data_IF_824420990153
#
_entry.id   IF_824420990153
#
_cell.length_a   1.000
_cell.length_b   1.000
_cell.length_c   1.000
_cell.angle_alpha   90.00
_cell.angle_beta   90.00
_cell.angle_gamma   90.00
#
_symmetry.space_group_name_H-M   'P 1'
#
loop_
_entity.id
_entity.type
_entity.pdbx_description
1 polymer ?
#
# COMPACT_ATOMS: atom_id res chain seq x y z
N UNK A 1 17.41 20.74 15.96
CA UNK A 1 16.81 20.33 14.42
C UNK A 1 17.97 20.52 13.26
N UNK A 2 18.39 20.00 12.75
CA UNK A 2 19.10 20.05 11.44
C UNK A 2 17.95 21.11 10.35
N UNK A 3 18.10 22.11 9.93
CA UNK A 3 17.86 22.71 8.70
C UNK A 3 17.45 21.90 7.61
N UNK A 4 16.79 21.06 7.41
CA UNK A 4 16.72 20.40 6.17
C UNK A 4 15.14 20.24 5.63
N UNK A 5 14.75 20.23 4.26
CA UNK A 5 13.16 20.16 3.65
C UNK A 5 12.85 19.30 4.14
N UNK A 6 13.46 17.89 4.37
CA UNK A 6 12.67 16.61 5.07
C UNK A 6 12.05 17.19 6.60
N UNK A 7 12.93 18.07 7.39
CA UNK A 7 12.57 18.38 8.74
C UNK A 7 11.79 19.16 9.20
N UNK A 8 11.48 20.12 7.82
CA UNK A 8 10.76 21.43 7.93
C UNK A 8 9.19 20.42 7.19
N UNK A 9 9.08 19.70 6.47
CA UNK A 9 8.03 18.50 6.46
C UNK A 9 7.19 17.81 7.28
N UNK A 10 8.36 17.60 7.83
CA UNK A 10 7.83 16.26 8.75
C UNK A 10 6.98 17.00 9.95
N UNK A 11 7.99 18.46 10.50
CA UNK A 11 7.90 19.48 11.73
C UNK A 11 6.35 19.99 11.11
N UNK A 12 5.79 20.50 10.09
CA UNK A 12 4.39 20.65 9.52
C UNK A 12 3.10 19.80 9.55
N UNK A 13 3.50 18.26 9.39
CA UNK A 13 2.89 17.59 9.39
C UNK A 13 2.35 16.86 10.94
N UNK A 14 3.31 17.21 11.84
CA UNK A 14 3.40 16.90 13.11
C UNK A 14 2.39 18.31 14.11
N UNK A 15 2.62 19.55 13.39
CA UNK A 15 1.43 20.73 13.42
C UNK A 15 0.38 20.48 13.48
N UNK A 16 0.15 19.90 11.71
CA UNK A 16 -1.80 19.86 11.21
C UNK A 16 -2.08 19.00 12.31
N UNK A 17 -1.23 17.47 12.87
CA UNK A 17 -2.18 16.94 13.52
C UNK A 17 -2.63 17.41 15.13
N UNK A 18 -1.38 17.93 15.49
CA UNK A 18 -1.90 18.61 16.84
C UNK A 18 -2.56 19.66 16.97
N UNK A 19 -2.68 20.98 15.82
CA UNK A 19 -3.59 21.55 15.62
C UNK A 19 -5.22 21.01 15.30
N UNK A 20 -5.23 19.42 14.83
CA UNK A 20 -6.47 19.01 14.29
C UNK A 20 -7.15 17.79 15.41
N UNK A 21 -6.07 17.59 16.52
CA UNK A 21 -6.46 17.30 17.94
C UNK A 21 -6.77 18.05 18.76
N UNK A 22 -6.36 19.35 18.95
CA UNK A 22 -6.56 20.57 19.85
C UNK A 22 -8.20 20.87 19.54
N UNK A 23 -8.13 21.39 18.07
CA UNK A 23 -9.59 21.91 17.84
C UNK A 23 -10.81 21.16 18.05
N UNK A 24 -11.03 20.35 18.21
CA UNK A 24 -11.97 19.77 18.66
C UNK A 24 -12.13 19.53 20.30
N UNK A 25 -11.24 19.68 21.23
CA UNK A 25 -11.32 20.34 22.35
C UNK A 25 -11.92 21.43 22.81
N UNK A 26 -13.05 21.47 24.16
CA UNK A 26 -13.48 22.35 24.87
C UNK A 26 -12.60 23.90 25.20
N UNK A 27 -13.20 25.42 24.52
CA UNK A 27 -12.70 26.11 24.35
C UNK A 27 -12.52 26.50 25.29
N UNK A 28 -10.87 26.82 25.83
CA UNK A 28 -10.08 27.47 27.03
C UNK A 28 -9.42 28.22 26.77
N UNK A 29 -8.83 29.11 27.73
CA UNK A 29 -7.39 30.09 27.66
C UNK A 29 -5.89 29.07 27.06
N UNK A 30 -5.77 28.02 27.44
CA UNK A 30 -4.73 27.37 27.31
C UNK A 30 -5.17 26.62 25.53
N UNK A 31 -6.23 26.18 25.51
CA UNK A 31 -6.61 25.94 24.00
C UNK A 31 -5.81 26.99 23.05
N UNK A 32 -6.56 28.15 23.21
CA UNK A 32 -5.90 29.25 22.42
C UNK A 32 -4.45 29.69 22.31
N UNK A 33 -3.82 29.52 24.24
CA UNK A 33 -2.42 29.52 23.58
C UNK A 33 -1.69 28.67 22.57
N UNK A 34 -2.44 27.73 22.83
CA UNK A 34 -1.43 26.28 22.01
C UNK A 34 -1.36 26.81 20.38
N UNK A 35 -2.70 26.70 20.05
CA UNK A 35 -3.22 27.01 18.85
C UNK A 35 -1.91 28.36 18.11
N UNK A 36 -1.69 29.33 19.32
CA UNK A 36 -1.52 30.51 18.88
C UNK A 36 0.10 30.08 18.71
N UNK A 37 0.14 29.29 19.66
CA UNK A 37 1.92 28.69 18.87
C UNK A 37 2.38 27.93 18.35
N UNK A 38 1.20 27.19 18.04
CA UNK A 38 1.52 26.25 16.42
C UNK A 38 1.50 27.16 15.63
N UNK A 39 0.56 28.46 15.34
CA UNK A 39 0.46 29.32 14.37
C UNK A 39 2.01 30.15 14.31
N UNK A 40 2.72 30.70 15.14
CA UNK A 40 3.66 31.10 15.33
C UNK A 40 4.69 30.23 14.79
N UNK A 41 4.53 28.59 15.29
CA UNK A 41 5.94 27.45 14.64
C UNK A 41 5.90 27.43 13.39
N UNK A 42 4.29 27.49 12.51
CA UNK A 42 4.14 27.50 11.27
C UNK A 42 4.52 28.37 10.58
N UNK A 43 4.34 29.45 10.68
CA UNK A 43 5.23 30.54 10.25
C UNK A 43 6.62 30.53 10.17
N UNK A 44 7.15 30.39 10.88
CA UNK A 44 8.69 29.91 11.28
C UNK A 44 8.74 29.41 9.99
N UNK A 45 8.58 28.34 10.21
CA UNK A 45 8.55 26.98 8.91
C UNK A 45 8.36 27.23 7.50
N UNK A 46 7.04 27.55 7.26
CA UNK A 46 7.18 28.49 6.11
C UNK A 46 7.92 29.68 5.67
N UNK A 47 8.79 30.43 6.10
CA UNK A 47 9.52 31.52 6.19
C UNK A 47 11.09 30.54 5.62
N UNK A 48 10.87 29.40 6.86
CA UNK A 48 12.51 28.93 6.26
C UNK A 48 12.32 27.76 4.83
N UNK A 49 10.99 27.57 4.80
CA UNK A 49 10.77 26.41 3.38
C UNK A 49 11.01 27.78 2.22
N UNK A 50 10.33 28.84 2.63
CA UNK A 50 10.80 29.62 1.27
C UNK A 50 11.87 30.45 1.24
N UNK A 51 12.99 30.56 2.19
CA UNK A 51 14.01 30.39 2.11
C UNK A 51 14.83 29.48 0.94
N UNK A 52 14.66 28.36 1.43
CA UNK A 52 15.31 26.96 1.29
C UNK A 52 14.90 27.45 -0.49
N UNK A 53 13.97 27.25 -0.95
CA UNK A 53 13.09 27.13 -2.27
C UNK A 53 14.01 28.35 -3.02
N UNK A 54 14.08 29.45 -2.82
CA UNK A 54 14.93 30.59 -2.96
C UNK A 54 16.49 30.50 -3.37
N UNK A 55 17.09 29.65 -2.44
CA UNK A 55 18.52 28.47 -2.95
C UNK A 55 18.19 28.15 -3.73
N UNK A 56 17.49 26.91 -3.29
CA UNK A 56 16.99 25.96 -4.81
C UNK A 56 17.08 26.55 -5.77
N UNK A 57 16.22 27.78 -6.06
CA UNK A 57 16.24 28.29 -7.07
C UNK A 57 17.47 28.68 -7.95
N UNK A 58 18.02 29.74 -7.55
CA UNK A 58 19.24 30.04 -7.17
C UNK A 58 20.11 29.46 -7.82
N UNK A 59 20.55 28.33 -7.11
CA UNK A 59 21.52 27.00 -7.35
C UNK A 59 21.27 26.58 -8.43
N UNK A 60 19.92 25.99 -8.87
CA UNK A 60 19.52 25.53 -10.05
C UNK A 60 19.69 26.69 -11.64
N UNK A 61 19.62 28.18 -11.12
CA UNK A 61 19.73 28.82 -11.91
C UNK A 61 21.25 28.49 -12.70
N UNK A 62 22.19 28.51 -11.37
CA UNK A 62 23.74 28.28 -11.83
C UNK A 62 23.84 26.93 -12.33
N UNK A 63 23.60 26.30 -11.57
CA UNK A 63 24.64 24.71 -12.27
C UNK A 63 23.52 23.94 -13.08
N UNK A 64 21.99 24.44 -13.68
CA UNK A 64 21.22 23.21 -14.33
C UNK A 64 20.29 24.46 -15.13
N UNK A 65 20.99 25.22 -15.90
CA UNK A 65 20.15 26.30 -16.94
C UNK A 65 19.22 25.79 -17.40
N UNK A 66 19.45 24.53 -18.18
CA UNK A 66 18.76 23.59 -19.31
C UNK A 66 17.46 23.18 -18.54
N UNK A 67 17.44 23.11 -17.04
CA UNK A 67 16.19 22.23 -16.16
C UNK A 67 15.13 23.10 -16.66
N UNK A 68 13.94 22.16 -17.00
CA UNK A 68 12.40 23.11 -16.95
C UNK A 68 11.94 23.40 -15.57
N UNK A 69 12.61 24.72 -15.33
CA UNK A 69 12.34 24.80 -13.75
C UNK A 69 10.85 25.34 -13.77
N UNK A 70 9.91 25.53 -14.30
CA UNK A 70 8.44 25.99 -14.12
C UNK A 70 7.46 24.84 -13.97
N UNK A 71 8.20 23.55 -14.32
CA UNK A 71 7.79 22.12 -13.93
C UNK A 71 7.82 21.82 -13.02
N UNK A 72 8.75 21.67 -12.19
CA UNK A 72 9.11 21.51 -11.64
C UNK A 72 8.37 21.98 -9.65
N UNK A 73 7.78 21.00 -9.10
CA UNK A 73 7.70 20.99 -7.70
C UNK A 73 8.36 21.88 -6.33
N UNK A 74 8.24 22.70 -5.57
CA UNK A 74 9.32 23.16 -4.80
C UNK A 74 10.07 21.75 -4.13
N UNK A 75 9.70 21.27 -3.66
CA UNK A 75 10.21 19.51 -3.09
C UNK A 75 11.53 19.14 -4.04
N UNK A 76 10.56 19.14 -5.56
CA UNK A 76 11.66 18.59 -6.58
C UNK A 76 13.06 19.74 -6.80
N UNK A 77 12.67 20.55 -6.50
CA UNK A 77 13.63 22.06 -6.71
C UNK A 77 14.75 21.85 -6.07
N UNK A 78 13.85 21.51 -4.59
CA UNK A 78 15.03 21.61 -2.95
C UNK A 78 16.15 20.30 -3.42
N UNK A 79 15.68 18.71 -3.41
CA UNK A 79 15.98 17.43 -3.27
C UNK A 79 17.06 17.47 -4.70
N UNK A 80 17.09 17.92 -5.73
CA UNK A 80 17.78 18.09 -6.38
C UNK A 80 19.23 18.85 -6.18
N UNK A 81 19.25 19.88 -5.51
CA UNK A 81 20.24 20.90 -4.74
C UNK A 81 20.18 20.15 -3.62
N UNK A 82 20.02 19.80 -2.89
CA UNK A 82 20.18 18.58 -0.98
C UNK A 82 21.08 17.64 -1.76
N UNK A 83 20.77 17.05 -3.16
CA UNK A 83 21.66 15.65 -3.64
C UNK A 83 22.65 16.18 -4.68
N UNK A 84 22.85 17.27 -5.30
CA UNK A 84 23.57 17.84 -5.88
C UNK A 84 25.29 18.27 -4.69
N UNK A 85 24.79 19.07 -3.83
CA UNK A 85 25.48 19.40 -2.92
C UNK A 85 26.16 18.14 -2.17
N UNK A 86 24.98 17.20 -1.29
CA UNK A 86 25.60 16.08 -0.68
C UNK A 86 26.61 15.38 -1.36
N UNK A 87 26.34 14.92 -2.29
CA UNK A 87 27.20 14.21 -3.23
C UNK A 87 28.40 14.75 -3.85
N UNK A 88 28.83 16.14 -3.82
CA UNK A 88 29.19 17.23 -4.13
C UNK A 88 29.69 17.32 -5.97
N UNK A 89 28.77 16.44 -6.58
CA UNK A 89 29.04 16.39 -8.14
C UNK A 89 27.86 16.29 -8.58
N UNK A 90 27.34 17.46 -10.07
CA UNK A 90 26.12 17.14 -10.39
C UNK A 90 25.53 16.42 -10.93
N UNK A 91 24.27 16.74 -11.14
CA UNK A 91 23.77 15.28 -11.40
C UNK A 91 23.38 15.01 -13.46
N UNK A 92 23.15 13.97 -13.59
CA UNK A 92 22.98 13.79 -15.20
C UNK A 92 21.51 14.09 -14.77
N UNK A 93 20.55 14.16 -16.25
CA UNK A 93 19.33 14.11 -16.53
C UNK A 93 18.88 12.57 -15.83
N UNK A 94 19.28 11.63 -15.76
CA UNK A 94 18.87 10.72 -15.23
C UNK A 94 19.09 10.55 -14.19
N UNK A 95 19.80 10.86 -13.33
CA UNK A 95 19.72 11.25 -12.16
C UNK A 95 19.07 12.09 -11.39
N UNK A 96 18.94 12.99 -11.70
CA UNK A 96 17.70 13.60 -11.80
C UNK A 96 15.96 13.38 -11.82
N UNK A 97 15.84 12.15 -13.09
CA UNK A 97 14.65 11.68 -13.11
C UNK A 97 14.80 10.55 -12.21
N UNK A 98 15.76 9.83 -11.49
CA UNK A 98 15.70 9.13 -10.44
C UNK A 98 15.21 9.98 -8.90
N UNK A 99 15.80 10.86 -8.80
CA UNK A 99 15.67 11.58 -7.68
C UNK A 99 13.82 11.73 -7.84
N UNK A 100 13.48 12.51 -8.73
CA UNK A 100 11.84 12.76 -9.32
C UNK A 100 11.53 11.83 -8.55
N UNK A 101 11.39 10.47 -9.16
CA UNK A 101 10.93 9.09 -8.83
C UNK A 101 10.85 8.66 -7.03
N UNK A 102 12.53 9.11 -6.76
CA UNK A 102 12.33 8.73 -5.15
C UNK A 102 11.32 9.81 -4.47
N UNK A 103 11.42 10.76 -4.46
CA UNK A 103 10.53 12.05 -4.01
C UNK A 103 9.13 11.53 -4.34
N UNK A 104 8.54 10.87 -5.16
CA UNK A 104 7.08 10.80 -5.45
C UNK A 104 6.95 9.47 -4.83
N UNK A 105 7.71 8.84 -4.70
CA UNK A 105 7.14 7.25 -4.04
C UNK A 105 7.60 7.86 -2.24
N UNK A 106 7.93 8.20 -1.75
CA UNK A 106 8.24 8.61 -0.35
C UNK A 106 6.83 9.60 0.07
N UNK A 107 6.48 10.43 -1.31
CA UNK A 107 5.12 11.06 -1.03
C UNK A 107 3.87 10.17 -0.83
N UNK A 108 4.05 9.13 -2.06
CA UNK A 108 2.59 8.24 -1.87
C UNK A 108 2.87 7.07 -0.51
N UNK A 109 3.59 7.05 -0.29
CA UNK A 109 4.02 5.91 1.11
C UNK A 109 3.60 6.80 1.93
N UNK A 110 3.81 8.20 2.10
CA UNK A 110 3.45 9.10 3.35
C UNK A 110 1.47 9.12 3.45
N UNK A 111 1.56 9.32 1.96
CA UNK A 111 -0.10 9.49 2.22
C UNK A 111 -1.10 8.46 2.42
N UNK A 112 -0.44 6.96 1.82
CA UNK A 112 -0.56 5.73 2.07
C UNK A 112 -0.57 5.81 3.48
N UNK A 113 -0.03 6.04 4.52
CA UNK A 113 0.45 6.20 6.15
C UNK A 113 -0.66 6.74 6.77
N UNK A 114 -0.91 7.59 6.06
CA UNK A 114 -2.18 8.92 6.62
C UNK A 114 -3.14 7.91 5.89
N UNK A 115 -3.59 8.03 5.39
CA UNK A 115 -5.11 7.12 4.96
C UNK A 115 -4.99 5.98 5.66
N UNK A 116 -3.91 5.26 6.02
CA UNK A 116 -4.78 3.96 6.01
C UNK A 116 -4.39 4.04 7.56
N UNK A 117 -3.93 4.75 8.45
CA UNK A 117 -3.97 4.84 9.84
C UNK A 117 -2.37 4.40 9.89
N UNK A 118 -0.94 4.01 9.46
CA UNK A 118 -0.18 3.56 9.45
C UNK A 118 -0.50 1.65 9.78
N UNK A 119 -1.75 1.32 9.34
CA UNK A 119 -1.99 -0.01 8.69
C UNK A 119 -1.87 -0.59 7.72
N UNK A 120 -1.06 -1.66 7.46
CA UNK A 120 -0.35 -2.21 6.13
C UNK A 120 -1.96 -2.77 5.81
N UNK A 121 -2.28 -2.62 4.37
CA UNK A 121 -3.37 -3.38 3.89
C UNK A 121 -3.33 -3.90 2.37
N UNK A 122 -4.12 -4.97 2.24
CA UNK A 122 -3.96 -5.51 1.18
C UNK A 122 -5.11 -5.10 -0.21
N UNK A 123 -4.43 -4.85 -1.15
CA UNK A 123 -5.66 -4.54 -2.17
C UNK A 123 -6.64 -4.62 -2.26
N UNK A 124 -7.02 -6.29 -2.23
CA UNK A 124 -8.41 -7.10 -1.17
C UNK A 124 -9.03 -6.75 -0.48
N UNK A 125 -7.64 -6.21 0.70
CA UNK A 125 -8.35 -6.58 2.04
C UNK A 125 -9.67 -4.83 2.26
N UNK A 126 -8.95 -3.91 0.96
CA UNK A 126 -9.05 -1.94 0.51
C UNK A 126 -10.40 -2.34 -0.25
N UNK A 127 -10.36 -3.05 -0.91
CA UNK A 127 -11.68 -3.70 -1.53
C UNK A 127 -13.07 -3.72 -0.67
N UNK A 128 -12.47 -5.11 0.29
CA UNK A 128 -13.30 -5.51 0.97
C UNK A 128 -14.40 -4.32 1.93
N UNK A 129 -13.36 -3.35 2.22
CA UNK A 129 -13.95 -1.94 2.83
C UNK A 129 -14.64 -1.01 2.37
N UNK A 130 -14.26 -1.00 0.64
CA UNK A 130 -15.23 -0.31 -0.36
C UNK A 130 -16.74 -0.89 -0.47
N UNK A 131 -16.68 -1.90 -0.39
CA UNK A 131 -17.64 -2.94 -0.72
C UNK A 131 -18.83 -3.00 0.88
N UNK A 132 -17.98 -3.01 1.67
CA UNK A 132 -19.03 -3.43 2.98
C UNK A 132 -19.40 -1.82 3.58
N UNK A 133 -18.55 -0.78 2.58
CA UNK A 133 -19.34 0.78 3.26
C UNK A 133 -20.42 1.16 2.42
N UNK A 134 -19.99 0.87 0.98
CA UNK A 134 -21.20 0.78 -0.11
C UNK A 134 -22.51 0.10 0.39
N UNK A 135 -22.23 -1.27 1.60
CA UNK A 135 -23.51 -2.07 1.32
C UNK A 135 -24.12 -1.33 2.52
N UNK A 136 -23.60 -1.00 3.61
CA UNK A 136 -23.80 -0.51 4.53
C UNK A 136 -24.84 1.30 4.43
N UNK A 137 -23.84 1.91 3.46
CA UNK A 137 -24.35 2.97 3.03
C UNK A 137 -25.77 3.00 2.57
N UNK A 138 -25.57 1.80 1.73
CA UNK A 138 -27.36 1.78 0.79
C UNK A 138 -28.52 1.33 2.26
N UNK A 139 -27.86 0.46 2.88
CA UNK A 139 -28.88 -0.61 3.97
C UNK A 139 -29.11 1.16 4.85
N UNK A 140 -28.70 2.15 5.09
CA UNK A 140 -28.83 2.82 6.15
C UNK A 140 -29.67 4.02 5.43
N UNK A 141 -29.08 4.55 4.28
CA UNK A 141 -30.11 5.31 3.01
C UNK A 141 -31.48 4.27 2.85
N UNK A 142 -32.00 2.88 2.66
CA UNK A 142 -33.18 2.50 2.73
C UNK A 142 -33.90 2.74 4.36
N UNK A 143 -33.39 2.45 4.90
CA UNK A 143 -33.63 2.41 6.58
C UNK A 143 -34.25 3.88 7.34
N UNK A 144 -33.76 4.34 6.42
CA UNK A 144 -33.59 6.33 6.80
C UNK A 144 -34.82 6.62 6.09
N UNK A 145 -35.44 6.28 5.33
CA UNK A 145 -36.42 6.79 3.97
C UNK A 145 -35.51 7.79 2.91
N UNK A 146 -34.15 7.63 2.69
CA UNK A 146 -33.49 8.62 2.37
C UNK A 146 -33.79 8.24 0.43
N UNK A 147 -34.32 8.89 0.02
CA UNK A 147 -34.51 8.94 -1.52
C UNK A 147 -33.72 10.21 -1.97
N UNK A 148 -32.68 10.03 -2.66
CA UNK A 148 -31.88 11.39 -3.32
C UNK A 148 -32.21 11.90 -4.64
N UNK A 149 -33.73 11.61 -5.26
CA UNK A 149 -34.65 12.25 -5.95
C UNK A 149 -35.40 13.26 -5.23
N UNK A 150 -35.65 13.20 -4.25
CA UNK A 150 -36.34 13.58 -2.99
C UNK A 150 -35.92 15.22 -1.75
N UNK A 151 -35.25 15.72 -1.89
CA UNK A 151 -34.47 16.47 -0.93
C UNK A 151 -35.18 16.67 0.13
N UNK A 152 -36.71 16.68 0.46
CA UNK A 152 -37.29 16.97 1.56
C UNK A 152 -36.76 15.37 2.15
N UNK A 153 -36.93 14.07 1.56
CA UNK A 153 -36.67 13.01 2.43
C UNK A 153 -34.73 13.53 3.30
N UNK A 154 -34.25 14.33 2.68
CA UNK A 154 -32.48 14.25 3.27
C UNK A 154 -32.82 14.76 4.70
N UNK A 155 -33.78 16.08 4.76
CA UNK A 155 -33.76 17.01 5.54
C UNK A 155 -34.81 16.40 7.17
N UNK A 156 -35.74 14.97 6.63
CA UNK A 156 -36.31 14.16 7.57
C UNK A 156 -35.54 13.15 8.10
N UNK A 157 -34.14 12.86 7.46
CA UNK A 157 -33.37 12.16 8.23
C UNK A 157 -32.93 12.27 9.44
N UNK A 158 -32.11 11.44 10.55
CA UNK A 158 -31.55 12.01 11.57
C UNK A 158 -30.42 12.21 11.19
N UNK A 159 -30.17 13.12 11.94
CA UNK A 159 -28.63 13.68 11.96
C UNK A 159 -27.76 12.93 12.18
N UNK A 160 -27.98 12.00 13.26
CA UNK A 160 -27.06 10.61 13.53
C UNK A 160 -26.46 9.54 11.97
N UNK A 161 -28.00 9.75 10.93
CA UNK A 161 -27.71 8.94 9.86
C UNK A 161 -26.96 9.46 9.27
N UNK A 162 -27.03 10.91 9.08
CA UNK A 162 -26.67 11.41 8.03
C UNK A 162 -24.73 11.42 7.82
N UNK A 163 -24.85 11.94 9.44
CA UNK A 163 -23.49 11.99 10.07
C UNK A 163 -22.27 10.24 9.59
N UNK A 164 -23.69 9.20 9.88
CA UNK A 164 -23.13 7.70 9.50
C UNK A 164 -22.75 7.85 7.98
N UNK A 165 -23.81 7.97 6.92
CA UNK A 165 -23.53 8.33 5.70
C UNK A 165 -22.29 8.95 5.59
N UNK A 166 -22.18 10.04 5.75
CA UNK A 166 -20.68 11.01 5.30
C UNK A 166 -19.98 10.40 6.20
N UNK A 167 -19.49 9.64 6.76
CA UNK A 167 -18.51 8.83 7.28
C UNK A 167 -18.06 7.17 6.41
N UNK A 168 -19.14 6.55 6.21
CA UNK A 168 -19.16 5.91 5.28
C UNK A 168 -18.46 6.33 3.74
N UNK A 169 -19.30 7.63 3.52
CA UNK A 169 -18.69 7.84 2.02
C UNK A 169 -17.41 8.57 2.21
N UNK A 170 -16.95 9.13 3.07
CA UNK A 170 -15.16 9.32 3.23
C UNK A 170 -14.70 8.41 3.10
N UNK A 171 -15.16 7.22 4.33
CA UNK A 171 -14.03 6.01 3.87
C UNK A 171 -13.93 5.29 2.99
N UNK A 172 -14.99 5.21 2.10
CA UNK A 172 -15.09 4.70 0.35
C UNK A 172 -14.15 5.07 -0.08
N UNK A 173 -14.43 6.93 -0.08
CA UNK A 173 -13.06 7.69 -0.93
C UNK A 173 -11.81 7.42 -0.56
N UNK A 174 -11.61 8.03 0.85
CA UNK A 174 -10.67 7.39 1.30
C UNK A 174 -9.53 6.48 0.93
N UNK A 175 -10.58 4.78 0.74
CA UNK A 175 -9.98 3.49 0.64
C UNK A 175 -9.62 3.42 -1.10
N UNK A 176 -10.51 3.96 -1.88
CA UNK A 176 -10.30 4.22 -3.59
C UNK A 176 -9.04 5.29 -3.50
N UNK A 177 -8.46 5.90 -2.84
CA UNK A 177 -7.57 6.86 -3.18
C UNK A 177 -6.23 6.14 -2.74
N UNK A 178 -6.19 5.21 -2.05
CA UNK A 178 -5.12 4.28 -1.32
C UNK A 178 -4.81 3.30 -2.22
N UNK A 179 -6.14 2.66 -3.15
CA UNK A 179 -5.86 1.72 -3.97
C UNK A 179 -4.96 2.60 -5.26
N UNK A 180 -5.80 3.80 -6.14
CA UNK A 180 -4.92 4.28 -6.74
C UNK A 180 -3.17 4.79 -6.35
N UNK A 181 -2.63 5.16 -4.98
CA UNK A 181 -1.38 5.37 -4.89
C UNK A 181 -0.80 3.79 -4.40
N UNK A 182 -1.45 3.19 -4.15
CA UNK A 182 -0.81 1.38 -4.03
C UNK A 182 -0.84 1.14 -5.44
N UNK A 183 -1.47 1.29 -6.14
CA UNK A 183 -0.96 1.08 -7.95
C UNK A 183 0.09 1.21 -8.39
N UNK A 184 -0.23 2.91 -7.85
CA UNK A 184 1.07 3.95 -8.67
C UNK A 184 2.60 3.51 -7.89
N UNK A 185 2.41 3.22 -7.00
CA UNK A 185 3.96 2.35 -5.96
C UNK A 185 4.14 1.40 -6.53
N UNK A 186 3.13 0.62 -7.04
CA UNK A 186 3.51 -0.88 -8.04
C UNK A 186 3.92 -0.89 -8.92
N UNK A 187 3.68 0.28 -10.13
CA UNK A 187 3.96 0.79 -11.05
C UNK A 187 5.58 0.54 -11.03
N UNK A 188 5.93 2.17 -9.74
CA UNK A 188 7.32 2.12 -9.88
C UNK A 188 8.29 0.80 -9.58
N UNK A 189 8.04 0.08 -8.12
CA UNK A 189 8.33 -0.67 -7.95
C UNK A 189 8.90 -1.97 -8.41
N UNK A 190 7.81 -2.49 -10.03
CA UNK A 190 7.93 -3.20 -10.53
C UNK A 190 8.47 -2.35 -11.79
N UNK A 191 9.02 -1.67 -11.95
CA UNK A 191 9.53 -0.81 -13.28
C UNK A 191 11.09 -1.27 -12.60
N UNK A 192 11.56 -0.96 -11.66
CA UNK A 192 12.95 -1.49 -10.82
C UNK A 192 12.52 -3.00 -10.74
N UNK A 193 12.48 -3.79 -10.60
CA UNK A 193 12.38 -5.68 -10.33
C UNK A 193 12.33 -5.98 -12.10
N UNK A 194 11.89 -5.27 -12.94
CA UNK A 194 12.13 -5.97 -13.85
C UNK A 194 11.82 -4.79 -15.23
N UNK A 195 12.85 -3.99 -15.25
CA UNK A 195 12.89 -3.25 -16.30
C UNK A 195 12.94 -3.13 -17.80
N UNK A 196 13.16 -4.30 -17.94
CA UNK A 196 12.76 -4.64 -19.22
C UNK A 196 11.76 -5.45 -19.83
N UNK A 197 10.63 -5.57 -18.63
CA UNK A 197 9.66 -6.65 -18.99
C UNK A 197 8.17 -5.39 -19.54
N UNK A 198 7.98 -5.09 -20.14
CA UNK A 198 6.97 -4.37 -20.67
C UNK A 198 5.58 -4.60 -20.36
N UNK A 199 5.20 -5.92 -20.21
CA UNK A 199 4.12 -6.62 -19.89
C UNK A 199 3.66 -6.44 -18.58
N UNK A 200 4.52 -6.09 -17.54
CA UNK A 200 4.10 -5.75 -16.39
C UNK A 200 2.93 -4.06 -16.05
N UNK A 201 2.99 -3.45 -17.23
CA UNK A 201 2.15 -2.48 -17.69
C UNK A 201 0.42 -2.67 -17.87
N UNK A 202 0.61 -4.50 -18.21
CA UNK A 202 -0.99 -4.80 -18.47
C UNK A 202 -1.45 -5.78 -17.01
N UNK A 203 -0.95 -5.59 -16.02
CA UNK A 203 -1.36 -6.48 -14.81
C UNK A 203 -1.85 -5.94 -14.35
N UNK A 204 -3.27 -6.55 -13.88
CA UNK A 204 -4.44 -5.57 -12.79
C UNK A 204 -3.56 -5.49 -11.06
N UNK A 205 -3.99 -5.04 -10.89
CA UNK A 205 -3.53 -3.96 -9.59
C UNK A 205 -3.38 -5.12 -8.46
N UNK A 206 -4.28 -6.51 -8.37
CA UNK A 206 -4.19 -7.68 -7.64
C UNK A 206 -2.98 -8.29 -8.13
N UNK A 207 -2.31 -8.55 -9.49
CA UNK A 207 -1.57 -9.27 -9.81
C UNK A 207 -0.14 -8.48 -9.32
N UNK A 208 -0.24 -6.71 -9.71
CA UNK A 208 0.80 -6.24 -9.11
C UNK A 208 1.47 -6.64 -7.70
N UNK A 209 0.27 -6.61 -6.77
CA UNK A 209 0.44 -7.22 -5.85
C UNK A 209 1.23 -8.23 -5.33
N UNK A 210 0.86 -9.06 -6.12
CA UNK A 210 1.39 -10.61 -5.89
C UNK A 210 2.73 -11.04 -5.78
N UNK A 211 3.19 -10.20 -7.17
CA UNK A 211 4.90 -9.86 -7.29
C UNK A 211 5.77 -8.87 -6.06
N UNK A 212 5.07 -7.77 -5.61
CA UNK A 212 5.41 -7.02 -4.67
C UNK A 212 6.00 -8.28 -3.02
N UNK A 213 4.35 -8.85 -3.13
CA UNK A 213 4.78 -9.48 -1.82
C UNK A 213 6.01 -11.17 -2.52
N UNK A 214 5.65 -11.57 -3.69
CA UNK A 214 7.05 -12.41 -3.84
C UNK A 214 8.05 -11.35 -3.21
N UNK A 215 8.51 -10.68 -3.94
CA UNK A 215 10.21 -9.99 -3.54
C UNK A 215 10.05 -9.94 -2.07
N UNK A 216 9.49 -8.93 -1.42
CA UNK A 216 9.39 -9.19 0.22
C UNK A 216 9.85 -10.35 0.71
N UNK A 217 8.86 -11.46 0.29
CA UNK A 217 9.18 -12.79 0.79
C UNK A 217 10.36 -13.31 0.45
N UNK A 218 11.33 -13.70 -0.85
CA UNK A 218 12.25 -14.49 -1.56
C UNK A 218 13.61 -13.57 -0.88
N UNK A 219 13.30 -12.06 -0.99
CA UNK A 219 14.13 -11.19 -0.90
C UNK A 219 14.84 -11.02 -2.73
N UNK A 220 14.12 -11.76 -3.04
CA UNK A 220 14.62 -11.59 -4.65
C UNK A 220 13.46 -11.79 -5.59
N UNK A 221 13.42 -10.49 -7.07
CA UNK A 221 12.92 -10.78 -7.84
C UNK A 221 12.48 -12.47 -8.53
N UNK A 222 11.18 -12.56 -8.46
CA UNK A 222 11.16 -13.96 -9.32
C UNK A 222 10.68 -13.91 -10.79
N UNK A 223 11.56 -14.64 -11.07
CA UNK A 223 12.00 -14.59 -12.80
C UNK A 223 11.22 -15.74 -13.58
N UNK A 224 10.86 -15.41 -14.75
CA UNK A 224 10.19 -16.98 -15.57
C UNK A 224 10.69 -18.38 -15.51
N UNK A 225 11.76 -18.58 -15.10
CA UNK A 225 12.29 -19.95 -14.42
C UNK A 225 12.04 -20.50 -13.17
N UNK A 226 11.93 -19.11 -12.29
CA UNK A 226 11.58 -19.02 -10.80
C UNK A 226 9.87 -19.92 -10.92
N UNK A 227 9.21 -19.65 -11.76
CA UNK A 227 7.67 -20.40 -11.88
C UNK A 227 7.70 -21.40 -12.59
N UNK A 228 9.10 -22.03 -13.13
CA UNK A 228 8.99 -23.64 -13.72
C UNK A 228 9.32 -24.71 -12.62
N UNK A 229 10.29 -23.64 -11.81
CA UNK A 229 10.73 -24.22 -10.66
C UNK A 229 10.73 -23.38 -9.24
N UNK A 230 9.67 -23.15 -8.57
CA UNK A 230 9.57 -21.91 -7.21
C UNK A 230 10.44 -22.21 -6.35
N UNK A 231 11.14 -21.21 -5.89
CA UNK A 231 12.02 -21.55 -5.22
C UNK A 231 11.10 -21.43 -3.55
N UNK A 232 11.92 -22.21 -2.83
CA UNK A 232 11.71 -22.48 -1.17
C UNK A 232 12.30 -21.90 -0.50
N UNK A 233 11.46 -20.80 0.30
CA UNK A 233 12.37 -20.16 1.35
C UNK A 233 12.64 -20.65 2.85
N UNK A 234 11.84 -21.72 3.07
CA UNK A 234 12.15 -22.46 4.37
C UNK A 234 11.94 -24.20 3.99
N UNK A 235 12.65 -25.13 4.17
CA UNK A 235 13.07 -26.36 4.27
C UNK A 235 11.93 -26.87 5.05
N UNK A 236 11.44 -28.18 4.12
CA UNK A 236 10.15 -28.77 5.38
C UNK A 236 10.45 -28.70 6.60
N UNK A 237 11.27 -28.87 7.33
CA UNK A 237 11.89 -28.96 8.24
C UNK A 237 11.12 -27.89 9.04
N UNK A 238 11.71 -26.60 8.58
CA UNK A 238 11.74 -25.58 9.39
C UNK A 238 10.19 -24.68 8.77
N UNK A 239 9.47 -25.41 7.37
CA UNK A 239 8.36 -24.94 7.41
C UNK A 239 7.18 -25.52 9.01
N UNK A 240 7.46 -26.91 9.21
CA UNK A 240 6.79 -27.66 10.56
C UNK A 240 7.26 -26.71 11.75
N UNK A 241 8.75 -26.42 11.99
CA UNK A 241 8.45 -26.02 13.37
C UNK A 241 7.77 -24.27 13.34
N UNK A 242 8.44 -23.81 12.43
CA UNK A 242 7.47 -22.42 12.28
C UNK A 242 6.02 -22.39 12.31
N UNK A 243 5.24 -23.37 11.57
CA UNK A 243 4.03 -23.67 12.08
C UNK A 243 3.69 -23.75 13.81
N UNK A 244 4.20 -24.83 14.02
CA UNK A 244 3.97 -24.98 15.39
C UNK A 244 4.55 -24.03 16.43
N UNK A 245 5.53 -23.40 16.16
CA UNK A 245 5.53 -21.94 16.87
C UNK A 245 5.14 -20.94 16.57
N UNK A 246 4.05 -20.75 15.42
CA UNK A 246 2.94 -19.87 15.38
C UNK A 246 1.92 -20.70 16.08
N UNK A 247 1.15 -21.76 15.95
CA UNK A 247 0.19 -22.42 16.57
C UNK A 247 0.03 -21.86 18.01
N UNK A 248 1.47 -22.60 18.48
CA UNK A 248 1.80 -22.08 20.18
C UNK A 248 1.30 -20.91 20.87
N UNK A 249 1.97 -19.85 19.81
CA UNK A 249 1.66 -18.45 20.36
C UNK A 249 0.41 -17.51 20.05
N UNK A 250 0.14 -18.18 19.23
CA UNK A 250 -1.87 -18.19 18.49
C UNK A 250 -2.50 -18.51 19.84
N UNK A 251 -2.44 -19.95 20.62
CA UNK A 251 -2.80 -20.71 21.61
C UNK A 251 -2.40 -20.47 23.30
N UNK A 252 -1.25 -19.12 23.08
CA UNK A 252 -0.81 -19.34 24.49
C UNK A 252 -1.68 -17.87 24.80
N UNK A 253 -2.55 -17.40 25.68
CA UNK A 253 -3.60 -16.23 25.52
C UNK A 253 -1.94 -15.58 26.52
N UNK A 254 -1.00 -15.20 26.45
CA UNK A 254 0.06 -14.05 26.70
C UNK A 254 -0.65 -12.71 26.19
N UNK A 255 -0.45 -11.57 27.66
CA UNK A 255 -1.28 -10.70 26.97
C UNK A 255 -0.46 -9.57 26.38
N UNK A 256 0.58 -10.37 25.51
CA UNK A 256 1.98 -9.35 25.54
C UNK A 256 2.84 -10.47 24.26
N UNK A 257 2.86 -10.22 22.70
CA UNK A 257 3.36 -11.16 22.14
C UNK A 257 4.94 -11.17 21.99
N UNK A 258 5.24 -10.26 22.82
CA UNK A 258 6.94 -9.92 23.02
C UNK A 258 7.56 -11.35 24.34
N UNK A 259 6.61 -11.09 24.99
CA UNK A 259 7.19 -12.33 26.36
C UNK A 259 6.83 -13.79 26.06
N UNK A 260 6.13 -14.11 25.15
CA UNK A 260 5.89 -15.99 24.51
C UNK A 260 7.30 -16.13 24.25
N UNK A 261 7.72 -17.11 25.03
CA UNK A 261 9.10 -17.56 24.97
C UNK A 261 9.01 -18.19 23.15
N UNK A 262 7.74 -18.60 22.97
CA UNK A 262 7.92 -18.86 21.42
C UNK A 262 8.16 -18.36 20.17
N UNK A 263 7.45 -17.09 21.10
CA UNK A 263 7.65 -15.86 20.19
C UNK A 263 9.17 -15.25 19.88
N UNK A 264 10.10 -15.34 20.87
CA UNK A 264 11.12 -15.38 21.13
C UNK A 264 12.34 -16.22 20.41
N UNK A 265 12.23 -17.66 20.77
CA UNK A 265 12.40 -18.34 20.16
C UNK A 265 12.28 -18.29 18.73
N UNK A 266 11.59 -18.17 17.80
CA UNK A 266 11.02 -18.00 16.37
C UNK A 266 11.68 -16.53 15.96
N UNK A 267 11.79 -16.05 16.95
CA UNK A 267 12.80 -14.57 15.73
C UNK A 267 14.12 -14.78 16.27
N UNK A 268 14.70 -15.19 17.38
CA UNK A 268 15.93 -15.54 17.18
C UNK A 268 16.21 -16.70 16.59
N UNK A 269 16.09 -17.80 16.05
CA UNK A 269 15.90 -18.91 14.95
C UNK A 269 15.72 -18.60 14.10
N UNK A 270 14.28 -17.78 13.62
CA UNK A 270 14.42 -17.29 11.92
C UNK A 270 14.29 -15.90 11.79
N UNK A 271 15.61 -14.70 12.48
CA UNK A 271 15.41 -13.67 12.30
C UNK A 271 14.45 -12.50 10.87
N UNK A 272 14.74 -13.98 9.68
CA UNK A 272 13.99 -12.58 8.32
C UNK A 272 12.66 -13.36 8.93
N UNK A 273 12.35 -13.81 9.67
CA UNK A 273 10.17 -14.52 10.07
C UNK A 273 9.45 -13.14 10.24
N UNK A 274 8.86 -12.25 9.18
CA UNK A 274 8.55 -11.06 9.54
C UNK A 274 6.72 -11.36 10.11
N UNK A 275 6.76 -11.63 11.35
CA UNK A 275 5.15 -11.92 11.82
C UNK A 275 4.37 -10.69 12.06
N UNK A 276 4.87 -9.35 11.79
CA UNK A 276 3.77 -9.00 12.07
C UNK A 276 3.39 -7.96 10.38
N UNK A 277 4.16 -8.69 9.22
CA UNK A 277 4.16 -8.30 8.11
C UNK A 277 2.81 -9.50 7.11
N UNK A 278 1.78 -9.05 7.04
CA UNK A 278 0.80 -9.68 6.86
C UNK A 278 1.05 -10.51 5.26
N UNK A 279 1.91 -9.37 4.38
CA UNK A 279 2.08 -10.22 2.84
C UNK A 279 3.14 -11.27 3.03
N UNK A 280 3.77 -11.14 3.97
CA UNK A 280 5.16 -12.06 4.25
C UNK A 280 4.29 -13.64 4.93
N UNK A 281 3.22 -13.49 5.55
CA UNK A 281 2.84 -14.32 6.66
C UNK A 281 2.05 -15.37 5.16
N UNK A 282 1.12 -14.55 4.25
CA UNK A 282 0.48 -15.16 3.17
C UNK A 282 1.05 -15.50 2.31
N UNK A 283 2.54 -15.39 2.17
CA UNK A 283 3.43 -16.05 1.06
C UNK A 283 4.01 -17.43 1.71
N UNK A 284 4.23 -17.06 3.01
CA UNK A 284 4.41 -18.67 3.84
C UNK A 284 3.66 -19.40 3.87
N UNK A 285 2.18 -18.87 4.13
CA UNK A 285 0.94 -19.77 4.09
C UNK A 285 0.71 -20.23 2.77
N UNK A 286 0.90 -19.97 1.28
CA UNK A 286 1.11 -20.22 -0.13
C UNK A 286 2.09 -20.96 -0.06
N UNK A 287 3.32 -20.90 -0.15
CA UNK A 287 4.39 -21.66 -0.02
C UNK A 287 3.87 -22.85 0.70
N UNK A 288 3.50 -23.20 1.95
CA UNK A 288 2.97 -24.68 2.90
C UNK A 288 2.12 -25.26 2.07
N UNK A 289 0.50 -24.63 1.31
CA UNK A 289 -0.14 -25.22 0.93
C UNK A 289 0.40 -25.87 -0.35
N UNK A 290 1.20 -25.37 -1.06
CA UNK A 290 1.80 -25.70 -2.10
C UNK A 290 2.63 -27.30 -2.14
N UNK A 291 3.44 -27.41 -0.73
CA UNK A 291 4.28 -28.73 -0.12
C UNK A 291 3.15 -28.96 1.13
N UNK A 292 2.15 -29.34 0.69
CA UNK A 292 1.20 -29.99 1.90
C UNK A 292 1.23 -31.59 1.60
N UNK A 293 1.36 -32.27 0.78
CA UNK A 293 1.70 -33.20 0.94
C UNK A 293 2.96 -33.76 1.76
N UNK A 294 4.15 -33.18 1.31
CA UNK A 294 5.24 -33.21 2.04
C UNK A 294 5.17 -32.77 3.74
N UNK A 295 4.44 -31.73 4.05
CA UNK A 295 4.46 -31.42 5.62
C UNK A 295 3.68 -31.93 6.51
N UNK A 296 2.63 -32.71 5.87
CA UNK A 296 1.90 -33.93 6.38
C UNK A 296 0.75 -32.98 7.17
N UNK A 297 -0.61 -33.53 6.94
CA UNK A 297 -1.45 -33.22 7.51
C UNK A 297 -2.19 -32.99 8.82
N UNK A 298 -1.59 -33.14 9.91
CA UNK A 298 -1.51 -32.55 11.45
C UNK A 298 -1.02 -30.69 11.38
N UNK A 299 -0.09 -30.96 10.46
CA UNK A 299 0.53 -29.54 10.42
C UNK A 299 -0.02 -28.65 9.73
N UNK A 300 -0.97 -29.08 8.49
CA UNK A 300 -1.71 -28.21 7.49
C UNK A 300 -2.62 -27.62 8.36
N UNK A 301 -3.38 -28.71 9.64
CA UNK A 301 -4.43 -28.07 10.09
C UNK A 301 -4.09 -27.64 11.26
N UNK A 302 -2.83 -27.55 11.59
CA UNK A 302 -2.36 -25.92 12.68
C UNK A 302 -2.19 -25.03 11.52
N UNK A 303 -1.87 -24.97 10.54
CA UNK A 303 -1.58 -23.68 9.40
C UNK A 303 -2.77 -22.83 9.02
N UNK A 304 -3.78 -23.84 8.79
CA UNK A 304 -4.82 -23.13 8.95
C UNK A 304 -5.80 -22.87 9.59
N UNK A 305 -5.88 -23.07 10.91
CA UNK A 305 -6.41 -22.47 11.85
C UNK A 305 -5.14 -21.33 12.34
N UNK A 306 -4.20 -21.21 12.43
CA UNK A 306 -3.56 -20.14 12.37
C UNK A 306 -3.81 -18.95 11.65
N UNK A 307 -4.15 -19.17 10.79
CA UNK A 307 -4.65 -18.36 9.49
C UNK A 307 -6.33 -18.20 9.45
N UNK A 308 -7.22 -19.03 10.41
CA UNK A 308 -8.33 -18.60 10.00
C UNK A 308 -9.23 -18.66 9.05
N UNK A 309 -8.38 -19.90 8.16
CA UNK A 309 -8.65 -20.48 7.21
C UNK A 309 -10.05 -21.39 7.25
N UNK A 310 -11.48 -20.79 7.53
CA UNK A 310 -12.78 -21.70 7.63
C UNK A 310 -12.78 -22.55 6.29
N UNK A 311 -13.19 -24.17 6.66
CA UNK A 311 -13.11 -24.77 5.45
C UNK A 311 -15.27 -24.48 5.25
N UNK A 312 -15.21 -24.04 3.29
CA UNK A 312 -16.37 -23.02 2.53
C UNK A 312 -17.75 -23.72 3.00
N UNK A 313 -18.06 -24.61 4.42
CA UNK A 313 -19.60 -24.56 3.96
C UNK A 313 -20.31 -24.05 5.33
N UNK A 314 -19.84 -23.04 6.05
CA UNK A 314 -20.36 -21.91 7.07
C UNK A 314 -20.25 -20.43 6.14
N UNK A 315 -20.42 -19.91 4.77
CA UNK A 315 -20.32 -18.82 4.80
C UNK A 315 -21.37 -17.62 4.93
N UNK A 316 -22.57 -18.38 5.11
CA UNK A 316 -23.94 -17.67 5.15
C UNK A 316 -24.19 -17.50 6.81
N UNK A 317 -23.59 -18.29 7.62
CA UNK A 317 -23.91 -17.59 8.80
C UNK A 317 -23.30 -16.58 9.68
N UNK A 318 -22.28 -15.88 8.85
CA UNK A 318 -21.27 -14.80 9.78
C UNK A 318 -21.52 -13.36 9.52
N UNK A 319 -22.89 -13.31 8.76
CA UNK A 319 -22.92 -11.82 8.52
C UNK A 319 -23.58 -11.15 9.69
N UNK A 320 -23.80 -11.68 10.68
CA UNK A 320 -24.49 -10.71 11.84
C UNK A 320 -23.35 -10.73 12.61
N UNK A 321 -22.29 -11.12 13.32
CA UNK A 321 -21.87 -10.78 14.54
C UNK A 321 -19.98 -10.38 14.49
N UNK A 322 -19.26 -9.92 14.07
CA UNK A 322 -18.35 -8.90 15.29
C UNK A 322 -17.64 -7.64 15.04
N UNK A 323 -17.84 -7.08 15.51
CA UNK A 323 -16.87 -5.35 15.74
C UNK A 323 -15.57 -5.83 16.45
N UNK A 324 -14.59 -5.99 15.74
CA UNK A 324 -13.39 -5.68 16.21
C UNK A 324 -12.20 -5.88 14.96
N UNK A 325 -11.38 -5.18 15.28
CA UNK A 325 -10.19 -4.65 14.13
C UNK A 325 -9.15 -5.55 13.63
N UNK A 326 -9.93 -7.04 13.26
CA UNK A 326 -9.02 -8.17 12.73
C UNK A 326 -9.93 -8.53 11.67
N UNK A 327 -10.16 -8.47 10.40
CA UNK A 327 -10.80 -9.04 9.38
C UNK A 327 -9.80 -10.34 8.96
N UNK A 328 -9.99 -12.04 9.12
CA UNK A 328 -8.91 -12.07 8.48
C UNK A 328 -8.54 -12.33 7.65
N UNK A 329 -7.60 -11.93 6.98
CA UNK A 329 -7.08 -11.99 5.60
C UNK A 329 -6.18 -12.80 4.81
N UNK A 330 -6.95 -14.45 5.30
CA UNK A 330 -6.80 -15.66 5.08
C UNK A 330 -7.45 -16.42 3.78
N UNK A 331 -8.72 -15.48 3.69
CA UNK A 331 -9.61 -15.71 2.66
C UNK A 331 -9.34 -15.74 1.03
N UNK A 332 -8.08 -15.13 0.88
CA UNK A 332 -7.87 -14.09 -0.34
C UNK A 332 -6.76 -14.92 -1.61
N UNK A 333 -6.34 -15.95 -1.10
CA UNK A 333 -6.22 -17.00 -2.15
C UNK A 333 -5.54 -18.62 -1.52
N UNK A 334 -6.66 -19.01 -1.79
CA UNK A 334 -7.17 -20.68 -1.31
C UNK A 334 -8.50 -21.00 -1.53
N UNK A 335 -9.39 -20.72 -2.46
CA UNK A 335 -10.97 -21.17 -2.63
C UNK A 335 -11.06 -22.22 -3.73
N UNK A 336 -9.87 -21.92 -4.94
CA UNK A 336 -10.16 -22.61 -5.96
C UNK A 336 -9.27 -23.51 -6.82
N UNK A 337 -8.11 -24.07 -5.51
CA UNK A 337 -6.32 -24.97 -5.55
C UNK A 337 -5.79 -24.90 -6.80
N UNK A 338 -5.82 -23.48 -6.97
CA UNK A 338 -4.75 -22.52 -7.89
C UNK A 338 -3.54 -22.43 -6.98
N UNK A 339 -2.56 -22.90 -7.07
CA UNK A 339 -1.30 -22.41 -6.78
C UNK A 339 -0.79 -21.38 -6.90
N UNK A 340 0.08 -20.47 -5.95
CA UNK A 340 0.33 -18.86 -6.20
C UNK A 340 1.21 -18.60 -7.21
N UNK A 341 2.08 -19.54 -7.55
CA UNK A 341 2.63 -19.86 -8.89
C UNK A 341 2.12 -20.00 -10.18
N UNK A 342 1.01 -20.49 -10.12
CA UNK A 342 0.14 -20.24 -11.34
C UNK A 342 -0.66 -19.01 -11.63
N UNK A 343 -0.96 -18.87 -10.60
CA UNK A 343 -1.43 -17.47 -9.97
C UNK A 343 -0.58 -16.25 -11.10
N UNK A 344 0.54 -16.42 -10.76
CA UNK A 344 1.55 -15.61 -11.32
C UNK A 344 2.13 -15.95 -12.32
N UNK A 345 2.03 -17.20 -13.09
CA UNK A 345 2.89 -17.38 -14.48
C UNK A 345 1.46 -17.17 -15.53
N UNK A 346 0.37 -17.05 -14.92
CA UNK A 346 -1.24 -17.12 -15.92
C UNK A 346 -1.21 -15.57 -15.84
N UNK A 347 -0.85 -14.88 -14.81
CA UNK A 347 -0.71 -13.30 -15.16
C UNK A 347 0.29 -12.85 -16.02
N UNK A 348 1.55 -13.46 -16.00
CA UNK A 348 2.77 -13.27 -17.02
C UNK A 348 1.96 -13.16 -17.71
N UNK A 349 1.77 -14.50 -18.64
CA UNK A 349 0.98 -14.90 -19.81
C UNK A 349 0.18 -14.45 -20.91
N UNK A 350 -1.09 -13.52 -19.62
CA UNK A 350 -1.96 -12.92 -19.87
C UNK A 350 -1.53 -11.21 -20.34
N UNK A 351 -0.73 -10.92 -19.65
CA UNK A 351 -0.31 -9.52 -20.00
C UNK A 351 1.02 -9.50 -21.18
N UNK A 352 1.73 -10.44 -21.39
CA UNK A 352 2.25 -10.77 -22.55
C UNK A 352 1.44 -10.98 -23.92
N UNK A 353 0.35 -11.06 -23.94
CA UNK A 353 -0.70 -11.76 -24.95
C UNK A 353 -1.05 -10.35 -25.11
N UNK A 354 -1.43 -9.39 -23.96
CA UNK A 354 -2.01 -8.34 -24.48
C UNK A 354 -1.42 -6.91 -24.68
N UNK A 355 -0.05 -7.38 -24.58
CA UNK A 355 0.80 -6.35 -25.17
C UNK A 355 1.80 -6.86 -26.04
N UNK A 356 1.58 -7.68 -26.90
CA UNK A 356 1.77 -8.50 -28.53
C UNK A 356 0.41 -7.92 -29.31
N UNK A 357 -0.57 -7.89 -28.51
CA UNK A 357 -2.09 -7.44 -29.11
C UNK A 357 -1.76 -6.04 -29.52
N UNK A 358 -1.41 -5.35 -29.06
CA UNK A 358 -1.25 -3.64 -28.59
C UNK A 358 -0.03 -3.65 -29.35
N UNK A 359 0.87 -3.83 -29.66
CA UNK A 359 2.01 -4.28 -30.25
C UNK A 359 1.50 -4.24 -31.86
N UNK A 360 1.17 -5.19 -32.13
CA UNK A 360 0.51 -5.73 -33.60
C UNK A 360 -0.66 -4.57 -34.01
N UNK A 361 -1.58 -4.27 -32.96
CA UNK A 361 -2.52 -3.39 -33.40
C UNK A 361 -1.61 -1.97 -34.07
N UNK A 362 -1.14 -1.25 -32.91
CA UNK A 362 -0.30 0.12 -33.34
C UNK A 362 1.00 -0.05 -34.29
N UNK A 363 1.62 -1.31 -35.05
CA UNK A 363 1.97 -1.34 -36.02
C UNK A 363 0.99 -1.45 -37.21
N UNK A 364 -0.25 -1.63 -36.72
CA UNK A 364 -1.51 -2.03 -38.04
C UNK A 364 -1.56 -0.38 -38.36
N UNK A 365 -2.04 0.42 -37.49
CA UNK A 365 -2.20 1.75 -37.22
C UNK A 365 -1.71 2.70 -38.08
N UNK A 366 0.19 2.81 -37.34
CA UNK A 366 1.22 3.36 -38.52
C UNK A 366 1.06 2.95 -40.18
N UNK A 367 0.84 1.87 -40.26
CA UNK A 367 0.78 1.02 -41.77
C UNK A 367 -0.63 1.73 -42.59
N UNK A 368 -1.52 1.65 -41.88
CA UNK A 368 -3.01 2.35 -42.52
C UNK A 368 -2.52 3.97 -42.80
N UNK A 369 -1.88 4.38 -42.18
CA UNK A 369 -1.32 5.79 -41.91
C UNK A 369 -0.28 6.41 -42.88
N UNK A 370 0.47 5.38 -43.26
CA UNK A 370 1.32 5.67 -44.02
C UNK A 370 0.88 5.26 -45.44
N UNK A 371 -0.35 3.98 -45.74
CA UNK A 371 -0.69 4.32 -47.20
C UNK A 371 -1.78 5.36 -47.35
N UNK A 372 -2.33 5.97 -46.55
CA UNK A 372 -2.97 6.83 -46.60
C UNK A 372 -2.47 8.73 -47.13
N UNK A 373 -1.38 8.68 -46.83
CA UNK A 373 -0.37 9.63 -47.57
C UNK A 373 0.26 9.50 -48.84
N UNK A 374 0.35 8.41 -49.43
CA UNK A 374 0.99 8.18 -50.93
C UNK A 374 -0.66 8.55 -51.18
N UNK A 375 -1.55 8.87 -51.00
CA UNK A 375 -2.94 8.97 -52.18
C UNK A 375 -2.90 10.42 -51.66
#
# INVERSE_FOLDING_TARGET
MFVNYENINTRKLQLEKWQSRIEFQKDTIDKYKILNRIEKETDILNQDEFILEMEANRFLDKYYPKLNKSELTKDQKIEVVDITVSQNKLLSTNDIETVYRELEKKQIENDLNILLNNRPKFVLALQQVIQNAGMKFEQLRVKSGINFADPASIKNASDKDLKQMQFLLKQKENMNKSLELINRLYDYQLSEMYPNWDGRKYLTLEEKELFVMAEEFYGKNLTPKDFINPPRKYSKEEQKEIITYLYSIQNNKIESNSDDPNYQFLQNKYPDFQLQNQSYKQMFYNECMRYRDEIGQDTIDQLQRIFNVLPYKNVEELQSDSLSNSIPNSKLISSNGFDFFSILESAIREADRKWREDEFEQRNKKKKRQKGMDR
#
